data_IF_253670219249
#
_entry.id   IF_253670219249
#
_cell.length_a   1.000
_cell.length_b   1.000
_cell.length_c   1.000
_cell.angle_alpha   90.00
_cell.angle_beta   90.00
_cell.angle_gamma   90.00
#
_symmetry.space_group_name_H-M   'P 1'
#
loop_
_entity.id
_entity.type
_entity.pdbx_description
1 polymer ?
#
# COMPACT_ATOMS: atom_id res chain seq x y z
N UNK A 1 -7.18 1.00 -9.75
CA UNK A 1 -7.46 2.72 -9.98
C UNK A 1 -8.08 3.72 -9.22
N UNK A 2 -8.05 4.12 -8.34
CA UNK A 2 -8.97 5.45 -8.01
C UNK A 2 -8.94 6.64 -9.36
N UNK A 3 -9.34 6.28 -10.57
CA UNK A 3 -9.79 7.15 -11.33
C UNK A 3 -11.29 7.91 -11.56
N UNK A 4 -11.69 8.69 -10.04
CA UNK A 4 -12.39 9.32 -9.69
C UNK A 4 -12.71 10.28 -10.68
N UNK A 5 -12.96 11.00 -11.83
CA UNK A 5 -13.32 11.80 -12.43
C UNK A 5 -12.28 11.95 -13.78
N UNK A 6 -11.09 12.17 -13.74
CA UNK A 6 -9.56 12.36 -14.36
C UNK A 6 -10.00 10.84 -15.55
N UNK A 7 -10.70 11.37 -16.93
CA UNK A 7 -10.30 10.72 -17.78
C UNK A 7 -8.75 10.83 -18.29
N UNK A 8 -7.99 11.87 -18.32
CA UNK A 8 -7.08 11.97 -18.56
C UNK A 8 -5.85 12.37 -17.55
N UNK A 9 -4.66 11.87 -17.25
CA UNK A 9 -3.71 12.22 -16.58
C UNK A 9 -2.32 13.01 -17.20
N UNK A 10 -2.27 13.99 -17.15
CA UNK A 10 -0.84 14.52 -17.86
C UNK A 10 0.22 14.51 -17.17
N UNK A 11 1.22 13.95 -17.56
CA UNK A 11 2.78 14.16 -17.01
C UNK A 11 3.62 13.94 -17.87
N UNK A 12 4.14 15.71 -17.43
CA UNK A 12 4.80 16.74 -18.27
C UNK A 12 3.96 17.05 -19.60
N UNK A 13 4.62 16.58 -20.39
CA UNK A 13 4.10 16.33 -22.04
C UNK A 13 3.18 15.54 -22.43
N UNK A 14 3.59 14.11 -21.95
CA UNK A 14 2.61 12.87 -21.90
C UNK A 14 1.38 12.87 -21.12
N UNK A 15 0.72 11.70 -21.33
CA UNK A 15 -0.70 11.47 -20.96
C UNK A 15 -0.38 9.80 -20.60
N UNK A 16 -1.12 9.55 -19.34
CA UNK A 16 -1.45 8.35 -18.82
C UNK A 16 -2.65 8.39 -18.79
N UNK A 17 -3.50 7.10 -19.87
CA UNK A 17 -4.40 6.74 -19.43
C UNK A 17 -5.39 5.55 -19.73
N UNK A 18 -6.64 4.94 -19.15
CA UNK A 18 -6.71 3.85 -18.86
C UNK A 18 -6.80 3.25 -20.21
N UNK A 19 -7.35 3.56 -21.40
CA UNK A 19 -7.05 3.27 -22.68
C UNK A 19 -5.72 2.97 -23.05
N UNK A 20 -4.51 3.73 -22.73
CA UNK A 20 -3.53 3.33 -23.50
C UNK A 20 -2.92 1.57 -22.70
N UNK A 21 -3.60 1.36 -21.57
CA UNK A 21 -3.59 -0.13 -20.56
C UNK A 21 -3.89 -0.83 -21.50
N UNK A 22 -5.32 -0.87 -22.16
CA UNK A 22 -6.35 -1.64 -22.99
C UNK A 22 -5.49 -1.80 -23.92
N UNK A 23 -5.04 -1.08 -24.57
CA UNK A 23 -4.53 -0.81 -25.98
C UNK A 23 -3.25 -2.10 -25.81
N UNK A 24 -2.11 -1.40 -25.03
CA UNK A 24 -1.02 -2.58 -24.30
C UNK A 24 -1.25 -3.99 -24.65
N UNK A 25 -2.11 -4.03 -23.76
CA UNK A 25 -2.97 -5.76 -23.52
C UNK A 25 -3.38 -6.21 -24.54
N UNK A 26 -3.89 -5.46 -25.76
CA UNK A 26 -4.61 -6.10 -26.86
C UNK A 26 -3.64 -6.30 -27.37
N UNK A 27 -2.48 -5.63 -27.89
CA UNK A 27 -1.20 -5.83 -28.60
C UNK A 27 -0.41 -6.73 -28.34
N UNK A 28 0.16 -6.65 -26.58
CA UNK A 28 0.96 -7.76 -26.59
C UNK A 28 0.85 -8.53 -25.41
N UNK A 29 -0.54 -8.94 -25.27
CA UNK A 29 -0.88 -9.95 -24.76
C UNK A 29 -0.47 -10.23 -23.17
N UNK A 30 -0.28 -10.81 -22.91
CA UNK A 30 0.89 -12.11 -21.94
C UNK A 30 1.85 -10.61 -21.48
N UNK A 31 2.74 -10.52 -22.77
CA UNK A 31 4.20 -9.62 -22.65
C UNK A 31 3.81 -8.35 -22.13
N UNK A 32 2.37 -8.05 -21.83
CA UNK A 32 2.37 -6.62 -21.21
C UNK A 32 1.88 -6.66 -19.66
N UNK A 33 1.96 -7.85 -19.42
CA UNK A 33 1.95 -8.00 -17.70
C UNK A 33 0.73 -7.50 -17.50
N UNK A 34 -0.14 -7.30 -17.91
CA UNK A 34 -1.55 -6.70 -17.96
C UNK A 34 -2.96 -7.81 -17.93
N UNK A 35 -3.80 -8.00 -16.84
CA UNK A 35 -4.78 -9.09 -17.14
C UNK A 35 -6.06 -8.45 -16.84
N UNK A 36 -6.90 -9.25 -17.40
CA UNK A 36 -8.43 -8.51 -17.46
C UNK A 36 -9.01 -8.20 -16.12
N UNK A 37 -8.16 -8.92 -14.77
CA UNK A 37 -8.65 -8.39 -13.72
C UNK A 37 -8.01 -7.46 -12.86
N UNK A 38 -6.90 -7.28 -13.51
CA UNK A 38 -6.11 -5.71 -13.28
C UNK A 38 -6.71 -4.28 -13.68
N UNK A 39 -7.10 -4.90 -15.26
CA UNK A 39 -7.61 -3.50 -15.50
C UNK A 39 -9.18 -3.64 -15.40
N UNK A 40 -9.92 -4.25 -14.82
CA UNK A 40 -11.54 -4.12 -14.63
C UNK A 40 -11.58 -4.71 -13.59
N UNK A 41 -11.41 -4.71 -12.36
CA UNK A 41 -11.04 -5.18 -11.14
C UNK A 41 -12.54 -5.11 -10.42
N UNK A 42 -13.00 -6.35 -10.76
CA UNK A 42 -14.52 -6.76 -9.86
C UNK A 42 -14.75 -6.17 -8.78
N UNK A 43 -13.64 -6.33 -8.23
CA UNK A 43 -13.61 -5.44 -5.98
C UNK A 43 -12.68 -4.47 -6.40
N UNK A 44 -12.98 -3.38 -6.35
CA UNK A 44 -12.10 -2.44 -6.03
C UNK A 44 -11.25 -1.50 -5.06
N UNK A 45 -11.78 -2.80 -3.62
CA UNK A 45 -11.14 -3.04 -2.55
C UNK A 45 -9.88 -4.15 -2.51
N UNK A 46 -9.99 -4.92 -3.64
CA UNK A 46 -8.91 -5.93 -3.60
C UNK A 46 -7.36 -5.47 -4.08
N UNK A 47 -6.39 -4.44 -2.80
CA UNK A 47 -5.54 -4.48 -2.77
C UNK A 47 -4.46 -5.24 -3.42
N UNK A 48 -4.29 -7.02 -3.71
CA UNK A 48 -3.93 -7.28 -4.53
C UNK A 48 -3.45 -7.25 -5.77
N UNK A 49 -4.51 -6.73 -6.34
CA UNK A 49 -4.87 -6.78 -7.83
C UNK A 49 -4.13 -4.90 -8.07
N UNK A 50 -4.08 -4.44 -7.49
CA UNK A 50 -3.20 -2.87 -7.10
C UNK A 50 -1.56 -3.19 -7.12
N UNK A 51 -1.36 -3.71 -6.16
CA UNK A 51 0.12 -4.24 -5.82
C UNK A 51 0.46 -4.94 -7.25
N UNK A 52 -0.19 -5.99 -7.77
CA UNK A 52 0.79 -6.83 -8.72
C UNK A 52 0.86 -5.63 -9.74
N UNK A 53 -0.20 -4.66 -10.37
CA UNK A 53 0.53 -3.69 -10.75
C UNK A 53 2.19 -2.82 -10.60
N UNK A 54 2.02 -2.65 -9.85
CA UNK A 54 2.86 -2.00 -8.95
C UNK A 54 4.33 -2.93 -8.36
N UNK A 55 4.42 -4.16 -8.26
CA UNK A 55 5.27 -4.61 -8.01
C UNK A 55 6.38 -5.39 -9.17
N UNK A 56 7.46 -5.59 -8.68
CA UNK A 56 8.50 -6.11 -9.22
C UNK A 56 9.40 -7.09 -8.79
N UNK A 57 8.38 -7.62 -7.72
CA UNK A 57 9.35 -8.73 -6.87
C UNK A 57 8.73 -10.45 -7.63
N UNK A 58 10.59 -10.93 -7.49
CA UNK A 58 10.39 -12.50 -7.66
C UNK A 58 9.38 -13.61 -8.40
N UNK A 59 7.86 -13.08 -8.43
CA UNK A 59 7.23 -14.14 -9.14
C UNK A 59 6.18 -13.29 -9.93
N UNK A 60 5.80 -11.92 -10.13
CA UNK A 60 5.03 -11.16 -10.68
C UNK A 60 6.04 -9.92 -11.26
N UNK A 61 6.64 -9.92 -12.23
CA UNK A 61 7.08 -9.11 -12.95
C UNK A 61 6.44 -8.00 -13.63
N UNK A 62 5.29 -7.74 -13.59
CA UNK A 62 4.07 -6.54 -14.32
C UNK A 62 4.69 -5.34 -14.46
N UNK A 63 5.36 -4.78 -13.22
CA UNK A 63 5.79 -3.40 -13.65
C UNK A 63 6.82 -2.94 -14.80
N UNK A 64 7.75 -4.71 -15.05
CA UNK A 64 8.69 -4.64 -15.84
C UNK A 64 8.17 -5.06 -17.20
N UNK A 65 7.30 -5.50 -17.25
CA UNK A 65 6.67 -6.63 -18.36
C UNK A 65 5.34 -4.65 -18.85
N UNK A 66 4.91 -4.20 -18.42
CA UNK A 66 4.26 -3.14 -18.84
C UNK A 66 5.68 -1.85 -19.15
N UNK A 67 6.57 -1.76 -18.40
CA UNK A 67 7.89 -0.99 -19.13
C UNK A 67 8.18 -1.12 -20.11
N UNK A 68 8.34 -3.10 -20.53
CA UNK A 68 8.85 -3.53 -21.78
C UNK A 68 8.05 -3.15 -22.93
N UNK A 69 6.32 -3.76 -22.49
CA UNK A 69 5.94 -3.33 -23.94
C UNK A 69 5.55 -1.79 -24.36
N UNK A 70 5.44 -0.59 -23.76
CA UNK A 70 5.47 0.40 -23.94
C UNK A 70 7.22 0.70 -24.40
N UNK A 71 8.21 0.16 -24.63
CA UNK A 71 9.67 0.55 -24.78
C UNK A 71 9.71 0.01 -26.24
N UNK A 72 9.14 -1.43 -26.23
CA UNK A 72 9.00 -2.02 -27.33
C UNK A 72 7.97 -1.26 -28.39
N UNK A 73 7.04 -0.71 -28.33
CA UNK A 73 5.59 0.05 -28.73
C UNK A 73 6.37 1.25 -29.26
N UNK A 74 7.02 1.78 -28.43
CA UNK A 74 8.02 2.98 -29.33
C UNK A 74 9.21 3.15 -29.84
N UNK A 75 9.73 1.68 -30.22
CA UNK A 75 10.73 1.09 -30.89
C UNK A 75 9.89 0.91 -32.43
N UNK A 76 8.87 -0.11 -32.15
CA UNK A 76 8.21 -0.30 -33.54
C UNK A 76 7.83 0.49 -34.38
N UNK A 77 7.05 1.60 -33.54
CA UNK A 77 5.86 1.88 -34.24
C UNK A 77 6.51 3.30 -34.04
N UNK A 78 7.60 4.13 -33.75
CA UNK A 78 8.19 5.31 -32.95
C UNK A 78 7.22 6.29 -32.39
N UNK A 79 6.40 5.77 -31.83
CA UNK A 79 5.13 6.19 -30.68
C UNK A 79 5.91 6.62 -29.42
N UNK A 80 5.88 7.57 -29.03
CA UNK A 80 6.15 7.54 -27.25
C UNK A 80 4.96 8.02 -26.64
N UNK A 81 3.83 8.14 -26.82
CA UNK A 81 2.46 8.45 -26.66
C UNK A 81 2.31 7.81 -25.23
N UNK A 82 2.32 6.38 -24.84
CA UNK A 82 2.83 5.58 -23.49
C UNK A 82 3.62 5.94 -22.68
N UNK A 83 4.31 7.20 -22.74
CA UNK A 83 5.70 7.15 -21.66
C UNK A 83 5.29 7.76 -20.47
N UNK A 84 4.22 8.30 -20.89
CA UNK A 84 3.54 9.04 -19.19
C UNK A 84 2.36 7.61 -18.47
N UNK A 85 2.53 7.03 -18.87
CA UNK A 85 2.01 5.59 -18.03
C UNK A 85 3.25 5.21 -17.50
N UNK A 86 4.22 4.91 -18.29
CA UNK A 86 5.87 4.06 -17.67
C UNK A 86 6.29 4.48 -16.47
N UNK A 87 6.37 6.53 -16.78
CA UNK A 87 6.95 7.36 -15.74
C UNK A 87 5.99 7.66 -14.44
N UNK A 88 4.54 7.09 -14.59
CA UNK A 88 3.83 7.27 -13.14
C UNK A 88 4.06 5.69 -12.74
N UNK A 89 3.81 4.58 -13.21
CA UNK A 89 4.30 3.31 -12.59
C UNK A 89 5.44 3.19 -11.89
N UNK A 90 6.83 3.86 -12.60
CA UNK A 90 7.61 3.56 -12.12
C UNK A 90 7.92 4.05 -11.21
N UNK A 91 7.56 5.23 -10.85
CA UNK A 91 7.67 5.92 -9.50
C UNK A 91 6.51 5.79 -8.36
N UNK A 92 5.49 5.50 -8.59
CA UNK A 92 4.67 5.19 -7.65
C UNK A 92 5.12 3.47 -7.25
N UNK A 93 5.56 2.85 -8.09
CA UNK A 93 6.31 1.50 -7.64
C UNK A 93 7.31 1.87 -6.69
N UNK A 94 8.80 2.94 -7.04
CA UNK A 94 9.40 3.05 -6.06
C UNK A 94 8.56 3.43 -4.79
N UNK A 95 7.88 4.10 -5.01
CA UNK A 95 7.73 4.89 -3.77
C UNK A 95 6.78 3.34 -3.01
N UNK A 96 5.89 2.55 -3.32
CA UNK A 96 5.25 1.35 -2.68
C UNK A 96 6.37 0.06 -2.43
N UNK A 97 7.61 0.10 -3.27
CA UNK A 97 8.73 -0.82 -2.66
C UNK A 97 9.68 -0.53 -1.74
N UNK A 98 9.52 0.90 -1.71
CA UNK A 98 10.22 1.63 -0.72
C UNK A 98 9.30 1.23 0.63
N UNK A 99 8.41 1.11 0.96
CA UNK A 99 7.66 0.48 2.46
C UNK A 99 7.03 -0.85 2.72
N UNK A 100 7.18 -1.33 1.14
CA UNK A 100 6.71 -2.82 1.72
C UNK A 100 7.87 -3.61 1.53
N UNK A 101 8.94 -3.19 0.94
CA UNK A 101 10.28 -4.30 0.87
C UNK A 101 10.75 -4.97 2.29
N UNK A 102 10.77 -5.79 2.50
CA UNK A 102 11.69 -6.48 3.88
C UNK A 102 12.81 -6.53 3.76
N UNK A 103 13.84 -6.35 3.02
CA UNK A 103 14.99 -6.71 3.17
C UNK A 103 16.10 -5.65 2.13
N UNK A 104 14.62 -4.49 1.41
CA UNK A 104 15.74 -3.31 1.42
C UNK A 104 16.25 -2.23 2.13
N UNK A 105 17.60 -2.03 1.85
CA UNK A 105 19.14 -1.54 2.50
C UNK A 105 18.37 0.14 2.84
N UNK A 106 18.90 0.84 3.86
CA UNK A 106 18.04 2.16 3.70
C UNK A 106 18.03 3.12 3.35
N UNK A 107 19.50 3.32 2.46
CA UNK A 107 19.88 3.94 1.89
C UNK A 107 19.39 3.81 0.39
N UNK A 108 19.13 2.58 -0.56
CA UNK A 108 18.32 2.18 -1.31
C UNK A 108 16.78 3.06 -1.36
N UNK A 109 15.96 2.72 0.30
CA UNK A 109 14.62 3.15 0.24
C UNK A 109 14.57 4.75 0.71
N UNK A 110 15.85 5.26 1.05
CA UNK A 110 15.23 7.35 1.03
C UNK A 110 15.95 7.43 -0.71
N UNK A 111 16.25 6.66 -1.53
CA UNK A 111 16.65 7.37 -2.49
C UNK A 111 15.38 7.01 -3.43
N UNK A 112 14.59 5.90 -3.45
CA UNK A 112 13.37 5.09 -3.94
C UNK A 112 12.46 6.58 -3.87
N UNK A 113 12.18 6.78 -2.46
CA UNK A 113 11.13 8.02 -1.32
C UNK A 113 11.27 9.48 -2.59
N UNK A 114 13.06 9.51 -2.35
CA UNK A 114 12.86 10.89 -2.95
C UNK A 114 13.02 11.28 -4.60
N UNK A 115 13.43 9.78 -4.94
CA UNK A 115 12.82 10.30 -6.08
C UNK A 115 11.51 10.37 -6.61
N UNK A 116 10.23 9.17 -6.10
CA UNK A 116 8.95 9.76 -6.20
C UNK A 116 8.30 10.66 -5.33
N UNK A 117 9.19 11.65 -4.73
CA UNK A 117 8.91 12.59 -3.64
C UNK A 117 8.90 13.70 -4.96
N UNK A 118 9.92 13.79 -5.32
CA UNK A 118 10.16 14.74 -6.76
C UNK A 118 9.07 14.70 -8.04
N UNK A 119 9.43 13.27 -8.40
CA UNK A 119 8.24 13.54 -10.10
C UNK A 119 6.74 13.62 -9.18
N UNK A 120 6.69 13.66 -8.27
CA UNK A 120 4.82 14.12 -8.11
C UNK A 120 4.80 14.95 -7.65
N UNK A 121 5.99 15.46 -6.94
CA UNK A 121 5.79 17.52 -6.67
C UNK A 121 6.37 18.30 -7.91
N UNK A 122 6.66 17.73 -9.06
CA UNK A 122 7.06 18.46 -10.50
C UNK A 122 6.12 18.05 -11.22
N UNK A 123 5.39 16.78 -11.38
CA UNK A 123 4.02 17.13 -11.80
C UNK A 123 2.93 17.84 -11.70
N UNK A 124 2.77 18.01 -10.47
CA UNK A 124 1.76 18.99 -9.67
C UNK A 124 2.15 20.64 -10.52
N UNK A 125 3.54 20.84 -10.09
CA UNK A 125 4.09 22.10 -10.50
C UNK A 125 3.93 22.71 -11.85
N UNK A 126 4.19 21.60 -12.57
CA UNK A 126 4.14 21.47 -13.96
C UNK A 126 2.39 21.69 -14.33
N UNK A 127 1.22 20.98 -14.48
CA UNK A 127 0.00 21.19 -14.20
C UNK A 127 -0.39 22.74 -13.40
N UNK A 128 0.02 22.97 -12.67
CA UNK A 128 -0.02 24.16 -12.30
C UNK A 128 0.36 25.57 -12.38
N UNK A 129 1.61 25.50 -13.55
CA UNK A 129 2.25 26.18 -14.27
C UNK A 129 1.63 26.34 -15.65
N UNK A 130 0.77 25.10 -16.12
CA UNK A 130 0.24 25.15 -17.44
C UNK A 130 -0.89 24.78 -17.54
N UNK A 131 -1.83 26.25 -16.93
CA UNK A 131 -3.42 26.30 -16.61
C UNK A 131 -3.85 25.92 -17.71
N UNK A 132 -3.15 27.02 -18.72
CA UNK A 132 -4.16 27.63 -20.13
C UNK A 132 -4.03 26.22 -20.96
N UNK A 133 -3.24 25.22 -20.33
CA UNK A 133 -3.08 24.13 -21.89
C UNK A 133 -4.13 22.78 -20.94
N UNK A 134 -4.09 22.61 -19.79
CA UNK A 134 -4.25 21.81 -18.61
C UNK A 134 -4.95 22.23 -17.21
N UNK A 135 -6.20 22.12 -17.32
CA UNK A 135 -7.05 22.07 -16.05
C UNK A 135 -6.52 21.80 -14.76
N UNK A 136 -5.80 22.16 -13.88
CA UNK A 136 -5.47 20.84 -12.80
C UNK A 136 -6.64 20.57 -11.93
N UNK A 137 -8.13 21.19 -12.04
CA UNK A 137 -8.53 20.80 -11.53
C UNK A 137 -9.87 19.64 -12.22
N UNK A 138 -9.77 19.09 -13.11
CA UNK A 138 -10.27 18.49 -13.85
C UNK A 138 -9.26 17.69 -14.16
N UNK A 139 -8.04 17.55 -14.86
CA UNK A 139 -7.23 16.34 -14.79
C UNK A 139 -5.75 16.54 -14.33
N UNK A 140 -5.23 15.38 -14.40
CA UNK A 140 -4.11 15.01 -13.09
C UNK A 140 -4.37 14.20 -11.96
N UNK A 141 -3.96 13.53 -11.38
CA UNK A 141 -3.54 13.17 -10.41
C UNK A 141 -4.22 14.37 -9.19
N UNK A 142 -5.45 13.69 -8.52
CA UNK A 142 -6.50 13.61 -7.14
C UNK A 142 -4.99 15.17 -6.20
N UNK A 143 -5.76 16.04 -6.08
CA UNK A 143 -4.78 16.91 -5.27
C UNK A 143 -4.67 16.31 -3.58
N UNK A 144 -5.54 15.41 -3.44
CA UNK A 144 -5.41 14.68 -1.99
C UNK A 144 -4.11 13.51 -2.39
N UNK A 145 -4.62 12.60 -3.48
CA UNK A 145 -3.25 11.64 -3.98
C UNK A 145 -1.69 12.20 -3.86
N UNK A 146 -2.36 13.30 -4.94
CA UNK A 146 -0.70 13.86 -4.53
C UNK A 146 0.02 14.05 -3.29
N UNK A 147 -0.72 14.73 -2.65
CA UNK A 147 -0.25 15.24 -1.64
C UNK A 147 0.35 14.15 -0.38
N UNK A 148 -0.89 12.89 -0.79
CA UNK A 148 -0.61 11.93 -0.08
C UNK A 148 0.97 10.92 -0.57
N UNK A 149 1.19 11.05 -1.75
CA UNK A 149 2.42 10.36 -2.15
C UNK A 149 3.71 11.51 -2.03
N UNK A 150 3.05 12.53 -1.70
CA UNK A 150 4.79 13.52 -1.26
C UNK A 150 4.53 13.36 0.64
N UNK A 151 3.88 13.47 1.20
CA UNK A 151 3.76 12.91 2.75
C UNK A 151 4.56 11.27 2.70
N UNK A 152 3.97 10.59 2.14
CA UNK A 152 4.24 9.15 2.32
C UNK A 152 6.04 9.13 2.12
N UNK A 153 6.25 9.57 0.81
CA UNK A 153 8.08 9.69 0.91
C UNK A 153 8.68 10.57 1.95
N UNK A 154 8.12 11.82 1.95
CA UNK A 154 8.87 12.75 2.95
C UNK A 154 8.91 12.27 4.54
N UNK A 155 7.71 11.46 4.72
CA UNK A 155 7.43 10.45 6.33
C UNK A 155 8.42 9.55 6.50
N UNK A 156 8.57 8.54 5.34
CA UNK A 156 9.31 7.83 4.99
C UNK A 156 10.94 7.94 5.60
N UNK A 157 11.97 8.97 4.67
CA UNK A 157 12.87 9.94 5.17
C UNK A 157 12.70 10.09 6.36
N UNK A 158 11.90 11.19 7.27
CA UNK A 158 11.94 11.27 8.14
C UNK A 158 12.10 10.63 9.39
N UNK A 159 11.34 9.26 9.09
CA UNK A 159 10.99 7.88 9.69
C UNK A 159 12.89 7.26 9.81
N UNK A 160 13.52 7.52 8.59
CA UNK A 160 14.89 6.42 8.62
C UNK A 160 15.64 7.36 9.31
N UNK A 161 15.81 8.70 9.29
CA UNK A 161 16.56 9.29 9.77
C UNK A 161 16.31 9.72 11.53
N UNK A 162 15.26 9.68 12.10
CA UNK A 162 14.55 10.10 13.79
C UNK A 162 14.88 9.40 14.47
N UNK A 163 14.13 7.88 13.81
CA UNK A 163 13.73 6.74 14.48
C UNK A 163 15.00 6.47 14.81
N UNK A 164 16.26 5.77 14.82
CA UNK A 164 17.17 5.80 15.51
C UNK A 164 17.59 6.48 16.74
N UNK A 165 17.52 7.56 16.70
CA UNK A 165 17.71 8.94 17.76
C UNK A 165 16.29 8.33 19.13
N UNK A 166 15.81 8.08 18.76
CA UNK A 166 14.70 8.07 19.72
C UNK A 166 14.26 6.83 20.31
N UNK A 167 14.10 5.53 19.33
CA UNK A 167 14.48 4.22 19.40
C UNK A 167 15.58 3.72 19.21
N UNK A 168 16.96 3.79 20.11
CA UNK A 168 18.22 3.34 19.52
C UNK A 168 17.16 1.44 19.72
N UNK A 169 18.30 0.90 19.19
CA UNK A 169 18.23 -0.71 19.22
C UNK A 169 16.80 -1.55 19.08
N UNK A 170 15.77 -0.75 18.38
CA UNK A 170 15.06 -1.14 17.85
C UNK A 170 14.90 -1.00 16.40
N UNK A 171 14.61 -2.08 15.71
CA UNK A 171 14.93 -2.43 14.36
C UNK A 171 13.46 -1.54 13.43
N UNK A 172 13.47 -0.32 12.71
CA UNK A 172 12.34 0.01 12.12
C UNK A 172 11.44 -0.74 10.89
N UNK A 173 10.33 -1.48 11.02
CA UNK A 173 9.97 -2.09 10.24
C UNK A 173 8.58 -1.40 9.17
N UNK A 174 9.11 -0.70 8.19
CA UNK A 174 8.42 -0.06 7.62
C UNK A 174 7.14 -0.62 7.03
N UNK A 175 7.14 -1.99 6.45
CA UNK A 175 6.20 -2.74 6.28
C UNK A 175 4.86 -3.24 7.49
N UNK A 176 5.66 -3.24 8.72
CA UNK A 176 4.23 -3.05 9.90
C UNK A 176 3.20 -1.38 9.66
N UNK A 177 3.94 -0.68 9.01
CA UNK A 177 3.27 0.74 9.35
C UNK A 177 2.08 0.79 8.65
N UNK A 178 0.93 -0.20 8.52
CA UNK A 178 0.01 0.08 7.45
C UNK A 178 -1.16 -0.58 8.63
N UNK A 179 -2.32 -0.10 7.97
CA UNK A 179 -3.62 -0.26 8.79
C UNK A 179 -3.56 -1.99 8.58
N UNK A 180 -3.27 -2.50 7.17
CA UNK A 180 -3.40 -3.78 6.99
C UNK A 180 -3.80 -4.78 8.29
N UNK A 181 -2.89 -5.01 9.14
CA UNK A 181 -3.64 -5.53 10.85
C UNK A 181 -4.79 -5.60 11.17
N UNK A 182 -5.46 -3.77 11.12
CA UNK A 182 -6.81 -3.78 11.21
C UNK A 182 -7.04 -4.28 10.81
N UNK A 183 -7.34 -3.98 9.15
CA UNK A 183 -8.19 -4.86 8.22
C UNK A 183 -8.44 -6.46 8.49
N UNK A 184 -7.62 -7.16 9.04
CA UNK A 184 -7.19 -8.22 9.29
C UNK A 184 -8.47 -8.41 10.44
N UNK A 185 -8.02 -7.84 11.33
CA UNK A 185 -8.94 -7.43 12.99
C UNK A 185 -10.11 -7.76 12.33
N UNK A 186 -11.09 -7.09 11.29
CA UNK A 186 -12.23 -6.60 11.01
C UNK A 186 -12.58 -8.11 10.18
N UNK A 187 -11.78 -8.44 9.28
CA UNK A 187 -11.69 -9.54 8.56
C UNK A 187 -12.05 -10.65 9.65
N UNK A 188 -11.27 -10.75 10.67
CA UNK A 188 -11.70 -11.68 11.98
C UNK A 188 -13.25 -11.91 12.02
N UNK A 189 -13.31 -10.71 12.77
CA UNK A 189 -14.60 -10.29 13.61
C UNK A 189 -15.70 -10.41 12.83
N UNK A 190 -15.51 -9.62 11.28
CA UNK A 190 -16.62 -10.38 10.12
C UNK A 190 -16.90 -11.85 9.98
N UNK A 191 -15.94 -12.99 10.45
CA UNK A 191 -16.20 -14.02 10.19
C UNK A 191 -16.56 -14.73 11.55
N UNK A 192 -16.83 -14.02 12.60
CA UNK A 192 -17.70 -14.54 13.93
C UNK A 192 -18.92 -13.97 13.72
N UNK A 193 -19.50 -12.58 13.55
CA UNK A 193 -20.57 -12.17 13.08
C UNK A 193 -20.43 -11.58 11.71
N UNK A 194 -20.92 -11.44 10.96
CA UNK A 194 -20.89 -10.65 9.53
C UNK A 194 -21.49 -9.45 9.55
N UNK A 195 -22.56 -8.88 10.48
CA UNK A 195 -22.75 -7.74 10.50
C UNK A 195 -22.56 -7.37 12.20
N UNK A 196 -21.58 -7.07 12.82
CA UNK A 196 -21.30 -6.66 14.29
C UNK A 196 -21.98 -5.54 14.40
N UNK A 197 -22.53 -5.56 15.67
CA UNK A 197 -22.68 -3.89 16.37
C UNK A 197 -21.22 -4.00 17.08
N UNK A 198 -21.12 -2.67 17.85
CA UNK A 198 -19.95 -1.90 18.68
C UNK A 198 -19.64 -3.08 19.81
N UNK A 199 -21.09 -3.35 20.49
CA UNK A 199 -21.26 -4.35 21.65
C UNK A 199 -20.73 -5.13 21.33
N UNK A 200 -21.29 -6.43 20.12
CA UNK A 200 -20.66 -7.62 19.69
C UNK A 200 -19.05 -7.72 19.48
N UNK A 201 -18.39 -6.17 18.92
CA UNK A 201 -17.24 -6.53 18.64
C UNK A 201 -16.40 -6.57 19.85
N UNK A 202 -16.80 -5.62 21.02
CA UNK A 202 -16.51 -5.79 22.49
C UNK A 202 -16.33 -7.02 22.82
N UNK A 203 -17.31 -7.37 23.35
CA UNK A 203 -17.75 -8.83 23.28
C UNK A 203 -16.77 -9.97 22.58
N UNK A 204 -16.60 -10.19 21.00
CA UNK A 204 -15.80 -10.86 20.68
C UNK A 204 -14.16 -10.98 20.61
N UNK A 205 -13.54 -9.21 21.73
CA UNK A 205 -12.17 -9.44 21.52
C UNK A 205 -11.55 -9.97 22.52
N UNK A 206 -12.28 -10.72 23.24
CA UNK A 206 -11.41 -11.89 24.25
C UNK A 206 -10.99 -13.30 23.07
N UNK A 207 -12.02 -13.75 22.18
CA UNK A 207 -11.71 -14.43 21.01
C UNK A 207 -10.83 -14.04 20.00
N UNK A 208 -11.11 -12.83 19.25
CA UNK A 208 -9.87 -12.64 18.47
C UNK A 208 -8.85 -12.77 18.51
N UNK A 209 -8.07 -11.76 20.43
CA UNK A 209 -7.02 -11.75 20.75
C UNK A 209 -6.73 -14.00 20.89
N UNK A 210 -6.99 -14.59 21.62
CA UNK A 210 -7.25 -15.45 21.82
C UNK A 210 -6.74 -16.57 20.00
N UNK A 211 -7.60 -16.09 19.10
CA UNK A 211 -8.04 -16.74 18.35
C UNK A 211 -6.09 -16.23 17.33
N UNK A 212 -5.12 -15.04 17.77
CA UNK A 212 -4.45 -14.57 16.99
C UNK A 212 -3.13 -14.90 17.85
N UNK A 213 -3.69 -15.07 19.66
CA UNK A 213 -2.31 -15.70 20.03
C UNK A 213 -1.92 -17.49 19.72
N UNK A 214 -3.38 -18.12 19.30
CA UNK A 214 -2.97 -19.40 18.93
C UNK A 214 -2.11 -19.56 17.87
N UNK A 215 -2.28 -18.63 16.69
CA UNK A 215 -1.93 -18.59 15.41
C UNK A 215 -0.67 -17.93 15.28
N UNK A 216 0.09 -17.16 16.31
CA UNK A 216 1.60 -16.82 16.65
C UNK A 216 2.14 -17.60 17.50
N UNK A 217 1.76 -18.81 17.90
CA UNK A 217 1.89 -19.75 18.76
C UNK A 217 1.92 -21.27 17.36
N UNK A 218 1.28 -21.61 16.73
CA UNK A 218 1.72 -22.48 15.77
C UNK A 218 2.51 -22.32 14.60
N UNK A 219 3.88 -22.69 14.79
CA UNK A 219 5.03 -22.17 13.63
C UNK A 219 3.88 -22.07 12.08
N UNK A 220 4.23 -20.81 11.86
CA UNK A 220 3.88 -20.52 10.61
C UNK A 220 4.14 -20.90 9.35
N UNK A 221 3.48 -22.42 9.13
CA UNK A 221 2.72 -23.23 7.59
C UNK A 221 2.24 -22.42 7.12
N UNK A 222 2.35 -21.05 6.29
CA UNK A 222 1.20 -20.89 5.26
C UNK A 222 0.03 -21.77 4.83
N UNK A 223 -1.01 -22.13 4.62
CA UNK A 223 -1.70 -23.45 3.74
C UNK A 223 -1.39 -22.31 2.32
N UNK A 224 -0.81 -23.81 1.57
CA UNK A 224 -0.51 -23.43 0.25
C UNK A 224 -2.10 -23.33 -0.51
N UNK A 225 -3.53 -22.85 -0.46
CA UNK A 225 -4.33 -22.73 -1.06
C UNK A 225 -4.74 -21.29 -1.21
N UNK A 226 -5.09 -20.89 -2.40
CA UNK A 226 -5.35 -19.37 -2.84
C UNK A 226 -6.83 -18.88 -2.34
N UNK A 227 -7.51 -19.36 -1.46
CA UNK A 227 -8.36 -19.31 -0.86
C UNK A 227 -8.32 -18.75 0.51
N UNK A 228 -8.54 -17.53 0.91
CA UNK A 228 -7.91 -16.74 2.63
C UNK A 228 -8.66 -16.97 3.48
N UNK A 229 -9.81 -18.28 3.36
CA UNK A 229 -10.79 -17.98 4.33
C UNK A 229 -11.05 -19.75 4.94
N UNK A 230 -10.41 -20.80 4.65
CA UNK A 230 -10.94 -22.17 5.33
C UNK A 230 -10.16 -22.87 6.24
N UNK A 231 -9.92 -22.60 7.58
CA UNK A 231 -9.31 -23.44 8.27
C UNK A 231 -10.60 -23.55 9.28
N UNK A 232 -10.72 -25.88 9.79
CA UNK A 232 -11.30 -25.96 10.92
C UNK A 232 -10.40 -26.02 11.71
N UNK A 233 -11.12 -25.70 12.88
CA UNK A 233 -10.84 -25.69 14.16
C UNK A 233 -10.77 -26.89 15.32
N UNK A 234 -10.05 -27.63 15.51
CA UNK A 234 -10.00 -28.45 16.58
C UNK A 234 -10.02 -28.21 17.90
N UNK A 235 -11.36 -28.30 19.00
CA UNK A 235 -11.72 -27.43 20.25
C UNK A 235 -9.99 -28.45 21.63
N UNK A 236 -9.19 -27.65 21.31
CA UNK A 236 -8.78 -27.70 22.71
C UNK A 236 -8.64 -26.39 23.66
N UNK A 237 -8.88 -26.91 24.61
CA UNK A 237 -8.83 -25.70 26.31
C UNK A 237 -7.53 -25.67 26.64
N UNK A 238 -6.83 -25.05 26.11
CA UNK A 238 -5.23 -24.52 27.07
C UNK A 238 -5.63 -22.60 27.49
N UNK A 239 -4.72 -23.14 28.94
CA UNK A 239 -4.97 -21.45 29.54
C UNK A 239 -3.48 -20.59 29.14
N UNK A 240 -4.39 -19.51 29.10
CA UNK A 240 -3.18 -18.24 27.82
C UNK A 240 -2.17 -18.08 29.26
N UNK A 241 -0.61 -17.68 28.61
CA UNK A 241 0.37 -17.56 29.60
C UNK A 241 0.20 -15.64 30.47
N UNK A 242 0.51 -15.86 31.20
CA UNK A 242 0.56 -14.80 31.77
C UNK A 242 1.01 -13.26 31.97
N UNK A 243 1.78 -13.93 30.73
CA UNK A 243 2.75 -12.55 30.07
C UNK A 243 1.80 -11.70 28.80
N UNK A 244 0.53 -12.08 28.34
CA UNK A 244 -0.50 -11.53 27.53
C UNK A 244 -1.51 -10.75 28.78
N UNK A 245 -1.35 -10.47 29.81
CA UNK A 245 -1.83 -9.88 30.48
C UNK A 245 -1.23 -8.44 31.49
N UNK A 246 -0.19 -8.36 30.58
CA UNK A 246 0.83 -7.23 31.11
C UNK A 246 0.39 -5.82 29.83
N UNK A 247 -0.66 -6.58 29.28
CA UNK A 247 -0.96 -5.19 28.12
C UNK A 247 -1.75 -4.36 29.02
N UNK A 248 -1.34 -3.05 29.50
CA UNK A 248 -2.14 -1.74 30.48
C UNK A 248 -3.50 -1.42 29.36
N UNK A 249 -4.32 -1.74 30.34
CA UNK A 249 -5.46 -1.92 30.39
C UNK A 249 -6.03 -0.17 29.42
N UNK A 250 -7.42 0.19 29.00
CA UNK A 250 -7.68 1.53 28.28
C UNK A 250 -7.52 2.61 29.67
N UNK A 251 -7.91 2.12 30.83
CA UNK A 251 -7.69 2.85 31.68
C UNK A 251 -6.76 3.04 32.43
N UNK A 252 -5.90 2.44 32.19
CA UNK A 252 -4.04 2.79 32.85
C UNK A 252 -3.16 3.88 32.07
N UNK A 253 -3.57 4.35 30.28
CA UNK A 253 -3.67 4.85 29.68
C UNK A 253 -3.75 6.40 29.82
N UNK A 254 -5.29 6.58 30.12
CA UNK A 254 -5.79 8.13 30.52
C UNK A 254 -4.87 8.82 31.77
N UNK A 255 -4.62 7.87 33.32
CA UNK A 255 -4.14 8.12 34.17
C UNK A 255 -2.40 8.30 34.14
N UNK A 256 -2.00 7.47 33.03
CA UNK A 256 -0.40 7.90 32.57
C UNK A 256 -0.16 9.50 31.61
N UNK A 257 -1.04 9.66 31.02
CA UNK A 257 -1.24 10.87 30.15
C UNK A 257 -1.14 11.98 31.05
N UNK A 258 -1.75 11.95 32.10
CA UNK A 258 -2.51 12.98 32.83
C UNK A 258 -1.61 13.62 33.69
N UNK A 259 -0.54 12.63 34.44
CA UNK A 259 1.19 12.44 34.74
C UNK A 259 2.14 13.14 34.28
N UNK A 260 1.97 12.97 32.72
CA UNK A 260 2.81 14.07 31.79
C UNK A 260 2.88 15.05 31.40
N UNK A 261 0.96 15.66 31.48
CA UNK A 261 0.97 16.63 31.24
C UNK A 261 1.09 17.64 32.78
N UNK A 262 1.12 17.43 33.85
CA UNK A 262 1.61 18.09 34.63
C UNK A 262 2.89 18.25 35.37
N UNK A 263 4.25 17.55 34.66
CA UNK A 263 5.15 18.18 34.81
C UNK A 263 5.88 18.80 34.24
N UNK A 264 5.48 20.30 33.27
CA UNK A 264 5.13 21.15 32.84
C UNK A 264 4.90 22.62 33.60
N UNK A 265 5.15 22.79 34.90
CA UNK A 265 4.89 24.19 35.56
C UNK A 265 5.86 24.20 36.42
#
# INVERSE_FOLDING_TARGET
MHNGGARICPIGNFIMSTEHLWYLKEQYGSKSGLTNEVLNPKDKQADELAERLFSSNNNELNLIYLNLAIVQHAIEHNDDSFYGDAMYHFFAGLLFESWKSRTMEHLKRIQFAWAATIFFAMTRHYLISNQCQRNSQKYGISWQSNDDFIYLGTILILLIHQFPNHYAGIPLCFWLISTAFLEHIFGYARRIIEDFTVLDFLMMNEKIIKTISTKMKENLIRPNNNDGYNIHLSTAKDRLPETLSDFLNIYDIDSNMIKVCKVKT
#
